data_IF_491109159122
#
_entry.id   IF_491109159122
#
_cell.length_a   1.000
_cell.length_b   1.000
_cell.length_c   1.000
_cell.angle_alpha   90.00
_cell.angle_beta   90.00
_cell.angle_gamma   90.00
#
_symmetry.space_group_name_H-M   'P 1'
#
loop_
_entity.id
_entity.type
_entity.pdbx_description
1 polymer ?
#
# COMPACT_ATOMS: atom_id res chain seq x y z
N UNK A 1 7.65 51.03 -38.81
CA UNK A 1 6.68 51.35 -38.61
C UNK A 1 5.57 51.33 -40.06
N UNK A 2 5.02 50.60 -40.45
CA UNK A 2 3.80 49.65 -40.99
C UNK A 2 2.22 50.74 -40.05
N UNK A 3 2.29 51.78 -40.95
CA UNK A 3 1.10 52.57 -40.33
C UNK A 3 -0.12 51.90 -41.00
N UNK A 4 -0.65 51.33 -39.98
CA UNK A 4 -1.92 50.44 -40.24
C UNK A 4 -3.38 51.29 -40.42
N UNK A 5 -3.82 51.11 -40.91
CA UNK A 5 -5.15 51.89 -41.21
C UNK A 5 -5.94 51.84 -40.06
N UNK A 6 -7.02 52.95 -40.14
CA UNK A 6 -7.76 53.17 -39.10
C UNK A 6 -8.63 51.92 -38.33
N UNK A 7 -8.99 50.95 -40.13
CA UNK A 7 -9.89 49.80 -39.62
C UNK A 7 -9.20 48.93 -39.39
N UNK A 8 -7.75 48.53 -38.61
CA UNK A 8 -6.96 47.42 -38.32
C UNK A 8 -6.80 47.96 -37.01
N UNK A 9 -6.74 49.33 -36.50
CA UNK A 9 -6.59 49.73 -35.55
C UNK A 9 -8.05 49.65 -34.65
N UNK A 10 -9.07 49.85 -35.03
CA UNK A 10 -10.43 49.76 -34.95
C UNK A 10 -11.01 48.09 -34.56
N UNK A 11 -10.45 47.28 -35.19
CA UNK A 11 -10.37 45.61 -35.21
C UNK A 11 -9.69 45.03 -33.95
N UNK A 12 -8.65 45.85 -33.81
CA UNK A 12 -7.71 45.22 -32.88
C UNK A 12 -8.30 45.83 -31.48
N UNK A 13 -8.91 47.13 -31.82
CA UNK A 13 -9.05 47.29 -30.19
C UNK A 13 -10.62 46.57 -29.67
N UNK A 14 -11.71 46.28 -30.91
CA UNK A 14 -13.04 45.53 -30.99
C UNK A 14 -12.44 44.18 -29.96
N UNK A 15 -11.49 43.22 -30.76
CA UNK A 15 -10.50 42.23 -30.51
C UNK A 15 -9.87 42.07 -29.18
N UNK A 16 -9.28 43.19 -28.27
CA UNK A 16 -8.58 43.04 -27.23
C UNK A 16 -9.37 44.05 -26.01
N UNK A 17 -10.08 44.92 -26.47
CA UNK A 17 -10.31 45.23 -24.73
C UNK A 17 -12.06 45.36 -24.76
N UNK A 18 -12.74 45.38 -25.95
CA UNK A 18 -13.77 45.09 -26.15
C UNK A 18 -14.52 43.14 -26.33
N UNK A 19 -13.25 42.67 -26.21
CA UNK A 19 -13.94 41.38 -26.99
C UNK A 19 -14.88 41.05 -27.42
N UNK A 20 -14.91 41.71 -28.70
CA UNK A 20 -16.19 41.86 -29.33
C UNK A 20 -16.03 40.99 -30.79
N UNK A 21 -15.66 39.73 -30.63
CA UNK A 21 -14.96 39.01 -31.48
C UNK A 21 -15.73 39.27 -32.76
N UNK A 22 -17.14 39.27 -33.38
CA UNK A 22 -17.97 39.45 -34.33
C UNK A 22 -17.88 40.81 -34.90
N UNK A 23 -18.03 41.58 -34.21
CA UNK A 23 -17.49 42.96 -35.18
C UNK A 23 -15.75 42.95 -35.28
N UNK A 24 -15.27 42.43 -35.07
CA UNK A 24 -13.45 42.11 -34.65
C UNK A 24 -13.29 41.60 -36.17
N UNK A 25 -13.70 40.14 -36.16
CA UNK A 25 -13.85 39.14 -37.30
C UNK A 25 -14.16 40.24 -38.50
N UNK A 26 -15.29 41.05 -38.52
CA UNK A 26 -15.53 41.75 -40.25
C UNK A 26 -14.55 42.52 -40.41
N UNK A 27 -13.91 43.31 -39.31
CA UNK A 27 -13.21 44.38 -39.95
C UNK A 27 -12.23 43.59 -40.15
N UNK A 28 -11.36 43.00 -39.74
CA UNK A 28 -10.18 42.07 -40.06
C UNK A 28 -10.71 41.43 -41.27
N UNK A 29 -12.00 40.73 -41.60
CA UNK A 29 -11.63 40.77 -43.61
C UNK A 29 -11.87 41.73 -44.16
N UNK A 30 -12.45 42.81 -43.71
CA UNK A 30 -12.36 44.13 -44.93
C UNK A 30 -10.75 44.19 -45.47
N UNK A 31 -9.83 44.43 -43.98
CA UNK A 31 -8.73 44.82 -43.82
C UNK A 31 -7.86 43.28 -44.74
N UNK A 32 -8.03 42.61 -44.53
CA UNK A 32 -7.10 41.53 -45.46
C UNK A 32 -7.41 41.04 -46.75
N UNK A 33 -9.29 41.36 -47.37
CA UNK A 33 -9.47 41.49 -48.27
C UNK A 33 -9.09 42.38 -49.84
N UNK A 34 -8.39 43.96 -48.53
CA UNK A 34 -8.04 44.99 -49.55
C UNK A 34 -6.04 44.51 -49.56
N UNK A 35 -5.21 44.00 -47.89
CA UNK A 35 -4.09 43.90 -48.34
C UNK A 35 -3.38 42.69 -48.34
N UNK A 36 -4.47 41.11 -48.02
CA UNK A 36 -3.60 40.23 -48.23
C UNK A 36 -2.19 40.03 -47.31
N UNK A 37 -3.28 40.36 -45.87
CA UNK A 37 -1.69 40.72 -44.77
C UNK A 37 -1.90 39.39 -44.38
N UNK A 38 -0.65 39.22 -43.16
CA UNK A 38 -0.71 37.58 -42.71
C UNK A 38 -1.01 38.22 -41.10
N UNK A 39 -1.37 39.29 -40.72
CA UNK A 39 -1.72 39.67 -39.21
C UNK A 39 -3.12 39.62 -39.28
N UNK A 40 -3.72 40.35 -40.18
CA UNK A 40 -5.08 39.99 -40.01
C UNK A 40 -6.00 38.78 -40.69
N UNK A 41 -5.20 37.91 -41.18
CA UNK A 41 -5.88 36.52 -41.72
C UNK A 41 -5.62 35.46 -40.40
N UNK A 42 -4.34 35.90 -39.30
CA UNK A 42 -3.95 34.74 -37.76
C UNK A 42 -5.51 35.84 -37.14
N UNK A 43 -5.24 36.67 -37.17
CA UNK A 43 -6.87 37.22 -36.46
C UNK A 43 -8.06 37.20 -36.77
N UNK A 44 -8.28 37.01 -38.47
CA UNK A 44 -9.72 36.03 -38.45
C UNK A 44 -9.88 34.26 -37.61
N UNK A 45 -8.74 34.18 -37.65
CA UNK A 45 -8.62 32.24 -37.57
C UNK A 45 -8.47 32.61 -35.78
N UNK A 46 -8.56 33.49 -35.19
CA UNK A 46 -8.20 33.35 -33.72
C UNK A 46 -9.98 34.16 -33.34
N UNK A 47 -10.53 35.03 -33.91
CA UNK A 47 -12.21 35.54 -34.35
C UNK A 47 -13.00 34.28 -34.06
N UNK A 48 -12.60 33.75 -35.38
CA UNK A 48 -13.18 31.98 -35.65
C UNK A 48 -13.37 31.17 -34.54
N UNK A 49 -12.41 31.19 -33.53
CA UNK A 49 -12.25 30.11 -32.75
C UNK A 49 -12.93 30.57 -31.43
N UNK A 50 -12.75 32.02 -31.37
CA UNK A 50 -13.60 32.32 -30.40
C UNK A 50 -15.11 32.45 -30.07
N UNK A 51 -15.51 32.81 -31.75
CA UNK A 51 -16.94 32.50 -31.92
C UNK A 51 -17.30 31.14 -31.86
N UNK A 52 -16.66 30.23 -32.13
CA UNK A 52 -17.10 29.08 -32.31
C UNK A 52 -17.39 28.73 -33.84
N UNK A 53 -17.44 29.41 -34.85
CA UNK A 53 -17.47 29.31 -36.31
C UNK A 53 -16.07 28.79 -37.04
N UNK A 54 -15.68 27.71 -37.00
CA UNK A 54 -15.24 26.72 -37.46
C UNK A 54 -15.25 26.50 -38.82
N UNK A 55 -16.61 26.48 -39.00
CA UNK A 55 -17.00 25.95 -41.02
C UNK A 55 -15.77 27.34 -41.40
N UNK A 56 -16.36 28.87 -41.11
CA UNK A 56 -15.83 29.64 -41.87
C UNK A 56 -14.11 29.21 -41.75
N UNK A 57 -13.76 29.73 -40.59
CA UNK A 57 -12.23 29.42 -40.11
C UNK A 57 -11.68 28.35 -41.27
N UNK A 58 -12.10 27.11 -41.73
CA UNK A 58 -11.33 26.32 -42.35
C UNK A 58 -11.94 26.46 -43.71
N UNK A 59 -12.53 27.01 -44.33
CA UNK A 59 -12.74 27.53 -45.68
C UNK A 59 -11.37 28.83 -45.85
N UNK A 60 -11.16 29.19 -44.79
CA UNK A 60 -9.98 30.44 -44.76
C UNK A 60 -8.68 29.79 -44.59
N UNK A 61 -8.85 29.00 -44.15
CA UNK A 61 -7.76 27.94 -44.34
C UNK A 61 -7.25 27.55 -45.71
N UNK A 62 -8.06 26.29 -46.30
CA UNK A 62 -8.35 25.90 -47.51
C UNK A 62 -8.01 27.22 -48.50
N UNK A 63 -8.83 28.03 -48.49
CA UNK A 63 -8.26 29.06 -49.68
C UNK A 63 -6.82 30.14 -49.61
N UNK A 64 -6.43 30.58 -48.13
CA UNK A 64 -5.17 31.44 -47.94
C UNK A 64 -4.22 30.82 -47.60
N UNK A 65 -4.24 29.85 -46.79
CA UNK A 65 -3.03 28.94 -45.66
C UNK A 65 -1.80 28.68 -46.50
N UNK A 66 -1.78 28.38 -47.94
CA UNK A 66 -0.25 27.73 -48.69
C UNK A 66 0.27 29.05 -49.19
N UNK A 67 -0.80 30.12 -49.31
CA UNK A 67 -0.14 31.67 -49.66
C UNK A 67 1.03 32.23 -48.57
N UNK A 68 0.77 31.81 -47.31
CA UNK A 68 1.70 32.14 -45.99
C UNK A 68 2.09 31.15 -45.05
N UNK A 69 2.81 29.71 -46.63
CA UNK A 69 3.28 28.42 -45.83
C UNK A 69 4.18 28.83 -44.89
N UNK A 70 5.18 29.83 -45.09
CA UNK A 70 6.27 30.50 -44.16
C UNK A 70 6.46 31.33 -42.66
N UNK A 71 4.91 31.82 -42.91
CA UNK A 71 4.94 32.77 -41.78
C UNK A 71 4.24 31.35 -40.60
N UNK A 72 4.98 31.69 -39.81
CA UNK A 72 4.71 30.85 -38.74
C UNK A 72 4.02 31.15 -37.84
N UNK A 73 3.26 32.51 -37.61
CA UNK A 73 2.20 32.87 -36.78
C UNK A 73 1.15 32.63 -37.40
N UNK A 74 0.48 32.48 -38.94
CA UNK A 74 -0.98 31.87 -39.44
C UNK A 74 -0.71 30.41 -39.32
N UNK A 75 0.43 29.77 -39.65
CA UNK A 75 0.40 28.36 -40.08
C UNK A 75 -0.09 27.97 -38.06
N UNK A 76 0.70 28.42 -37.02
CA UNK A 76 0.86 28.06 -36.21
C UNK A 76 -1.37 28.56 -35.43
N UNK A 77 -1.83 29.55 -35.77
CA UNK A 77 -3.34 30.19 -35.60
C UNK A 77 -4.20 29.07 -36.76
N UNK A 78 -4.16 29.13 -37.86
CA UNK A 78 -4.54 27.69 -38.63
C UNK A 78 -4.44 26.18 -37.70
N UNK A 79 -3.39 25.77 -37.61
CA UNK A 79 -3.44 24.59 -36.79
C UNK A 79 -3.86 24.82 -35.38
N UNK A 80 -4.18 25.85 -34.51
CA UNK A 80 -4.75 25.49 -33.42
C UNK A 80 -6.54 25.61 -33.70
N UNK A 81 -6.94 26.47 -34.89
CA UNK A 81 -8.17 26.01 -35.47
C UNK A 81 -8.99 25.14 -35.73
N UNK A 82 -7.84 24.16 -36.33
CA UNK A 82 -8.16 22.45 -36.59
C UNK A 82 -7.99 21.62 -35.21
N UNK A 83 -7.00 22.31 -34.36
CA UNK A 83 -6.77 21.52 -33.38
C UNK A 83 -8.53 21.95 -32.29
N UNK A 84 -8.82 22.71 -32.32
CA UNK A 84 -10.31 23.64 -31.67
C UNK A 84 -11.26 22.74 -32.27
N UNK A 85 -11.43 22.76 -33.68
CA UNK A 85 -12.83 22.01 -34.29
C UNK A 85 -12.22 20.54 -34.09
N UNK A 86 -11.60 19.84 -34.56
CA UNK A 86 -11.74 18.18 -34.54
C UNK A 86 -10.87 17.63 -32.90
N UNK A 87 -10.49 18.55 -32.44
CA UNK A 87 -10.61 17.82 -30.56
C UNK A 87 -11.08 18.78 -29.70
N UNK A 88 -10.93 19.59 -29.63
CA UNK A 88 -11.56 20.74 -28.79
C UNK A 88 -13.19 20.34 -28.58
N UNK A 89 -13.69 20.46 -30.07
CA UNK A 89 -15.22 20.13 -29.43
C UNK A 89 -15.64 18.94 -29.25
N UNK A 90 -14.90 17.48 -29.61
CA UNK A 90 -15.07 16.88 -29.00
C UNK A 90 -14.62 16.07 -28.05
N UNK A 91 -13.48 17.14 -27.25
CA UNK A 91 -13.82 16.65 -25.65
C UNK A 91 -14.72 17.54 -25.01
N UNK A 92 -15.16 18.66 -25.35
CA UNK A 92 -16.41 19.63 -24.26
C UNK A 92 -17.72 18.73 -24.79
N UNK A 93 -17.96 18.14 -25.69
CA UNK A 93 -18.98 16.86 -26.14
C UNK A 93 -18.54 15.98 -25.20
N UNK A 94 -17.82 15.29 -24.79
CA UNK A 94 -17.64 13.85 -24.34
C UNK A 94 -17.56 13.39 -24.95
N UNK A 95 -17.02 13.37 -26.43
CA UNK A 95 -17.06 12.45 -27.42
C UNK A 95 -15.76 11.69 -27.64
N UNK A 96 -14.97 11.32 -26.30
CA UNK A 96 -13.86 10.62 -26.24
C UNK A 96 -13.48 10.03 -27.35
N UNK A 97 -13.88 8.99 -27.89
CA UNK A 97 -13.21 8.23 -29.13
C UNK A 97 -13.00 8.56 -30.20
N UNK A 98 -14.05 10.06 -31.02
CA UNK A 98 -14.18 10.74 -32.05
C UNK A 98 -12.75 11.73 -31.50
N UNK A 99 -12.65 12.22 -30.06
CA UNK A 99 -11.65 13.00 -29.82
C UNK A 99 -9.85 12.43 -29.90
N UNK A 100 -9.91 11.52 -29.49
CA UNK A 100 -8.91 10.14 -29.21
C UNK A 100 -8.07 9.86 -30.76
N UNK A 101 -9.09 9.59 -31.77
CA UNK A 101 -8.40 9.17 -33.25
C UNK A 101 -8.20 10.74 -33.70
N UNK A 102 -8.49 11.79 -33.61
CA UNK A 102 -7.97 13.06 -34.37
C UNK A 102 -7.00 13.30 -33.35
N UNK A 103 -6.36 12.95 -31.94
CA UNK A 103 -5.63 13.31 -31.36
C UNK A 103 -4.22 12.29 -31.73
N UNK A 104 -4.48 11.39 -31.99
CA UNK A 104 -3.57 10.20 -32.60
C UNK A 104 -2.75 11.01 -34.20
N UNK A 105 -3.72 11.42 -34.72
CA UNK A 105 -3.36 11.86 -36.41
C UNK A 105 -2.82 13.26 -35.81
N UNK A 106 -2.65 14.01 -35.05
CA UNK A 106 -2.38 14.81 -34.55
C UNK A 106 -0.86 14.75 -34.18
N UNK A 107 -0.55 13.39 -32.82
CA UNK A 107 0.79 13.23 -32.77
C UNK A 107 1.51 13.13 -33.56
N UNK A 108 1.27 12.52 -34.51
CA UNK A 108 1.89 11.83 -35.86
C UNK A 108 2.48 12.58 -36.68
N UNK A 109 1.62 14.12 -36.79
CA UNK A 109 1.70 15.13 -37.46
C UNK A 109 3.26 15.75 -37.09
N UNK A 110 4.33 15.64 -38.84
CA UNK A 110 5.02 16.37 -38.66
C UNK A 110 4.72 18.04 -38.56
N UNK A 111 4.05 18.49 -38.94
CA UNK A 111 3.30 19.95 -39.22
C UNK A 111 2.89 20.52 -38.36
N UNK A 112 2.73 19.99 -37.55
CA UNK A 112 2.40 20.41 -35.58
C UNK A 112 2.93 21.37 -35.25
N UNK A 113 2.98 22.37 -34.69
CA UNK A 113 3.95 23.18 -33.48
C UNK A 113 3.70 22.43 -32.33
N UNK A 114 5.09 22.39 -31.96
CA UNK A 114 5.51 21.85 -31.01
C UNK A 114 4.39 21.92 -29.34
N UNK A 115 3.81 23.22 -29.05
CA UNK A 115 3.36 23.49 -28.48
C UNK A 115 2.37 22.89 -28.54
N UNK A 116 1.11 23.14 -29.59
CA UNK A 116 0.11 22.14 -29.79
C UNK A 116 0.31 20.71 -29.77
N UNK A 117 1.08 20.17 -30.01
CA UNK A 117 2.01 18.74 -29.66
C UNK A 117 1.82 18.17 -28.28
N UNK A 118 2.15 18.73 -27.72
CA UNK A 118 2.37 18.64 -25.96
C UNK A 118 0.71 19.37 -25.64
N UNK A 119 -0.05 19.85 -26.10
CA UNK A 119 -1.72 19.53 -25.74
C UNK A 119 -2.21 19.09 -26.22
N UNK A 120 -2.12 18.27 -27.72
CA UNK A 120 -2.49 17.08 -27.89
C UNK A 120 -2.14 15.48 -26.94
N UNK A 121 -1.15 15.77 -26.37
CA UNK A 121 -0.35 14.88 -25.25
C UNK A 121 -1.11 14.57 -24.56
N UNK A 122 -1.49 15.71 -23.61
CA UNK A 122 -1.87 16.00 -22.63
C UNK A 122 -3.86 16.33 -22.74
N UNK A 123 -4.30 16.26 -23.93
CA UNK A 123 -5.63 16.05 -23.87
C UNK A 123 -6.19 14.23 -24.07
N UNK A 124 -5.02 14.02 -25.00
CA UNK A 124 -5.01 12.43 -25.47
C UNK A 124 -5.17 11.43 -23.78
N UNK A 125 -4.45 12.44 -22.58
CA UNK A 125 -4.14 11.56 -21.70
C UNK A 125 -5.84 11.64 -20.85
N UNK A 126 -6.16 12.92 -20.77
CA UNK A 126 -7.29 13.18 -20.11
C UNK A 126 -8.74 11.70 -21.25
N UNK A 127 -8.54 11.96 -22.26
CA UNK A 127 -9.43 11.37 -23.16
C UNK A 127 -9.28 9.63 -22.95
N UNK A 128 -8.02 9.13 -22.78
CA UNK A 128 -7.99 7.69 -22.18
C UNK A 128 -8.24 7.45 -20.51
N UNK A 129 -7.95 8.51 -19.74
CA UNK A 129 -8.55 8.33 -18.53
C UNK A 129 -10.46 7.92 -18.56
N UNK A 130 -10.99 9.22 -19.17
CA UNK A 130 -12.16 8.71 -19.53
C UNK A 130 -12.75 8.07 -19.57
N UNK A 131 -12.37 7.14 -21.00
CA UNK A 131 -12.65 6.05 -21.34
C UNK A 131 -12.04 4.67 -20.96
N UNK A 132 -11.01 4.99 -19.59
CA UNK A 132 -10.95 3.65 -18.66
C UNK A 132 -10.02 2.60 -19.52
N UNK A 133 -9.11 3.47 -20.65
CA UNK A 133 -8.55 2.23 -21.28
C UNK A 133 -6.62 2.82 -20.64
N UNK A 134 -6.82 2.17 -18.91
CA UNK A 134 -5.69 2.49 -18.26
C UNK A 134 -4.59 1.76 -18.66
N UNK A 135 -3.94 0.65 -19.77
CA UNK A 135 -3.26 0.19 -20.24
C UNK A 135 -2.14 1.57 -21.06
N UNK A 136 -3.00 2.12 -21.98
CA UNK A 136 -2.80 3.10 -22.95
C UNK A 136 -2.56 4.26 -22.29
N UNK A 137 -2.99 4.84 -21.18
CA UNK A 137 -2.75 6.33 -20.14
C UNK A 137 -1.52 6.06 -19.56
N UNK A 138 -0.95 4.67 -18.86
CA UNK A 138 0.00 4.44 -18.24
C UNK A 138 1.44 4.73 -19.35
N UNK A 139 1.05 4.26 -20.41
CA UNK A 139 2.30 4.07 -21.52
C UNK A 139 2.57 5.44 -22.26
N UNK A 140 1.18 6.38 -22.48
CA UNK A 140 1.62 7.62 -23.24
C UNK A 140 1.66 8.71 -21.96
N UNK A 141 1.67 8.32 -20.13
CA UNK A 141 1.55 9.01 -19.37
C UNK A 141 3.61 9.10 -18.92
N UNK A 142 4.11 8.10 -19.16
CA UNK A 142 5.72 7.82 -19.27
C UNK A 142 6.23 8.86 -20.24
N UNK A 143 5.68 8.97 -21.23
CA UNK A 143 5.78 9.62 -22.76
C UNK A 143 5.95 11.48 -23.02
N UNK A 144 5.15 11.57 -21.79
CA UNK A 144 4.33 13.01 -21.78
C UNK A 144 5.70 13.58 -21.38
N UNK A 145 5.55 14.99 -21.21
CA UNK A 145 6.57 16.21 -20.42
C UNK A 145 5.80 17.03 -20.26
N UNK A 146 5.13 16.10 -18.26
CA UNK A 146 4.24 16.61 -17.53
C UNK A 146 5.01 17.48 -16.51
N UNK A 147 6.53 18.04 -16.67
CA UNK A 147 7.03 18.29 -15.46
C UNK A 147 7.29 20.06 -15.70
N UNK A 148 7.15 20.57 -17.02
CA UNK A 148 6.65 21.85 -17.35
C UNK A 148 5.41 22.37 -17.20
N UNK A 149 4.42 21.50 -16.33
CA UNK A 149 3.09 21.81 -16.32
C UNK A 149 2.75 22.82 -14.97
N UNK A 150 1.97 23.36 -14.53
CA UNK A 150 1.38 23.65 -13.16
C UNK A 150 1.19 22.56 -12.36
N UNK A 151 1.78 23.37 -10.88
CA UNK A 151 1.49 22.14 -9.92
C UNK A 151 0.78 21.37 -9.79
N UNK A 152 -1.03 22.20 -9.75
CA UNK A 152 -2.10 21.90 -9.85
C UNK A 152 -2.28 20.87 -10.47
N UNK A 153 -1.87 20.92 -11.88
CA UNK A 153 -1.89 20.07 -13.19
C UNK A 153 -1.40 18.73 -12.78
N UNK A 154 -0.09 19.24 -12.82
CA UNK A 154 0.69 18.19 -12.31
C UNK A 154 0.54 17.13 -11.37
N UNK A 155 -0.43 17.64 -10.15
CA UNK A 155 -1.01 17.00 -9.26
C UNK A 155 -2.25 15.99 -9.71
N UNK A 156 -2.83 16.64 -10.90
CA UNK A 156 -3.94 15.98 -11.17
C UNK A 156 -3.83 14.95 -11.79
N UNK A 157 -2.27 14.85 -12.76
CA UNK A 157 -1.91 13.75 -13.69
C UNK A 157 -1.31 13.25 -13.13
N UNK A 158 -0.66 13.17 -11.89
CA UNK A 158 0.41 12.08 -11.34
C UNK A 158 -1.44 11.23 -10.29
N UNK A 159 -2.09 12.03 -9.62
CA UNK A 159 -3.35 11.11 -9.50
C UNK A 159 -3.96 10.43 -10.24
N UNK A 160 -3.98 10.58 -11.43
CA UNK A 160 -4.54 9.83 -12.46
C UNK A 160 -3.95 8.87 -12.83
N UNK A 161 -2.66 8.76 -13.00
CA UNK A 161 -1.55 7.92 -13.25
C UNK A 161 -1.61 6.92 -11.89
N UNK A 162 -1.71 7.26 -10.38
CA UNK A 162 -1.66 6.24 -9.38
C UNK A 162 -2.83 5.52 -9.84
N UNK A 163 -4.09 6.39 -9.95
CA UNK A 163 -5.61 5.67 -10.60
C UNK A 163 -5.43 4.44 -11.48
N UNK A 164 -5.08 4.97 -12.70
CA UNK A 164 -4.76 4.26 -14.09
C UNK A 164 -3.64 2.75 -13.17
N UNK A 165 -2.77 2.93 -13.07
CA UNK A 165 -2.29 1.94 -12.15
C UNK A 165 -2.72 0.93 -11.17
N UNK A 166 -3.91 1.34 -10.41
CA UNK A 166 -4.44 0.85 -9.48
C UNK A 166 -5.54 -0.67 -10.39
N UNK A 167 -6.15 0.66 -11.12
CA UNK A 167 -7.47 0.16 -12.03
C UNK A 167 -6.57 -1.07 -13.24
N UNK A 168 -5.75 -0.98 -13.84
CA UNK A 168 -4.77 -1.89 -14.54
C UNK A 168 -4.33 -2.61 -13.34
N UNK A 169 -3.59 -2.68 -12.91
CA UNK A 169 -3.31 -4.20 -11.97
C UNK A 169 -4.70 -5.15 -11.58
N UNK A 170 -5.53 -4.28 -10.88
CA UNK A 170 -7.14 -4.67 -10.91
C UNK A 170 -7.53 -5.65 -12.11
N UNK A 171 -7.76 -5.32 -12.88
CA UNK A 171 -7.76 -5.60 -14.37
C UNK A 171 -7.29 -6.77 -14.61
N UNK A 172 -5.60 -6.47 -14.79
CA UNK A 172 -5.08 -8.16 -14.92
C UNK A 172 -4.72 -9.19 -14.21
N UNK A 173 -5.14 -8.91 -12.57
CA UNK A 173 -5.05 -9.44 -11.70
C UNK A 173 -6.88 -10.48 -12.20
N UNK A 174 -7.72 -9.60 -12.08
CA UNK A 174 -9.03 -10.37 -12.39
C UNK A 174 -9.06 -11.15 -13.87
N UNK A 175 -8.47 -11.03 -14.84
CA UNK A 175 -7.84 -11.26 -16.01
C UNK A 175 -7.57 -12.79 -16.21
N UNK A 176 -6.60 -12.99 -14.98
CA UNK A 176 -5.73 -13.67 -14.43
C UNK A 176 -4.29 -13.80 -15.48
N UNK A 177 -4.03 -12.29 -15.92
CA UNK A 177 -2.42 -12.29 -16.45
C UNK A 177 -1.86 -11.80 -15.52
N UNK A 178 -1.29 -12.38 -14.58
CA UNK A 178 -0.16 -12.07 -13.21
C UNK A 178 1.08 -11.68 -13.62
N UNK A 179 1.48 -12.18 -14.61
CA UNK A 179 2.90 -11.73 -15.11
C UNK A 179 2.85 -10.08 -15.78
N UNK A 180 1.98 -9.63 -16.31
CA UNK A 180 1.85 -8.15 -16.43
C UNK A 180 1.79 -7.60 -15.45
N UNK A 181 0.78 -8.06 -14.71
CA UNK A 181 0.55 -7.56 -13.27
C UNK A 181 1.24 -7.51 -12.30
N UNK A 182 2.41 -8.01 -12.27
CA UNK A 182 3.42 -8.08 -11.44
C UNK A 182 4.28 -6.85 -11.77
N UNK A 183 4.39 -6.95 -13.33
CA UNK A 183 5.55 -5.51 -14.16
C UNK A 183 4.58 -3.81 -13.57
N UNK A 184 3.69 -4.54 -13.73
CA UNK A 184 2.94 -3.09 -13.12
C UNK A 184 2.68 -2.57 -12.04
N UNK A 185 2.24 -3.63 -10.97
CA UNK A 185 2.71 -3.51 -9.97
C UNK A 185 4.01 -3.01 -9.16
N UNK A 186 4.57 -3.61 -9.44
CA UNK A 186 6.21 -2.98 -9.32
C UNK A 186 6.64 -1.40 -9.55
N UNK A 187 6.46 -1.34 -11.16
CA UNK A 187 6.70 0.01 -11.12
C UNK A 187 5.69 1.00 -10.37
N UNK A 188 4.70 0.43 -10.21
CA UNK A 188 3.72 1.38 -9.49
C UNK A 188 4.17 1.60 -7.90
N UNK A 189 4.86 0.56 -7.07
CA UNK A 189 5.67 0.59 -5.83
C UNK A 189 6.92 1.36 -5.69
N UNK A 190 7.88 1.12 -7.42
CA UNK A 190 8.82 2.90 -7.80
C UNK A 190 7.91 4.11 -7.19
N UNK A 191 7.14 4.22 -8.43
CA UNK A 191 6.55 5.30 -8.54
C UNK A 191 5.94 6.07 -7.02
N UNK A 192 5.32 5.46 -6.24
CA UNK A 192 4.44 5.51 -4.79
C UNK A 192 4.85 4.90 -3.90
N UNK A 193 5.91 4.72 -3.51
CA UNK A 193 6.43 3.82 -2.40
C UNK A 193 5.78 4.26 -1.45
N UNK A 194 5.23 4.86 -0.64
CA UNK A 194 4.20 4.82 0.48
C UNK A 194 3.21 4.05 0.00
N UNK A 195 2.42 3.78 -0.80
CA UNK A 195 1.27 3.39 -0.99
C UNK A 195 1.49 1.43 -1.11
N UNK A 196 1.27 1.25 0.23
CA UNK A 196 1.25 -0.12 0.71
C UNK A 196 0.40 -1.37 -0.26
N UNK A 197 -0.63 -0.83 -0.67
CA UNK A 197 -1.66 -1.32 -1.73
C UNK A 197 -0.78 -1.67 -2.76
N UNK A 198 0.26 -1.40 -3.30
CA UNK A 198 0.22 -1.83 -4.44
C UNK A 198 1.75 -2.93 -4.41
N UNK A 199 2.14 -3.04 -2.87
CA UNK A 199 3.05 -4.42 -2.70
C UNK A 199 2.06 -5.12 -2.14
N UNK A 200 1.14 -4.91 -1.47
CA UNK A 200 0.22 -6.00 -1.17
C UNK A 200 -0.38 -7.05 -2.60
N UNK A 201 -0.64 -6.06 -3.68
CA UNK A 201 -0.87 -6.60 -5.48
C UNK A 201 0.56 -6.96 -5.85
N UNK A 202 1.64 -6.80 -6.01
CA UNK A 202 2.61 -7.05 -6.08
C UNK A 202 2.90 -8.69 -5.60
N UNK A 203 2.71 -8.47 -3.82
CA UNK A 203 2.63 -9.67 -3.18
C UNK A 203 1.86 -10.70 -3.58
N UNK A 204 0.71 -10.29 -4.12
CA UNK A 204 -0.50 -11.32 -4.64
C UNK A 204 -0.09 -12.10 -6.36
N UNK A 205 0.48 -11.00 -6.82
CA UNK A 205 1.17 -11.50 -8.24
C UNK A 205 1.54 -12.47 -8.16
N UNK A 206 2.69 -12.08 -6.95
CA UNK A 206 3.87 -13.35 -6.67
C UNK A 206 3.36 -14.81 -6.04
N UNK A 207 2.36 -14.59 -5.37
CA UNK A 207 1.48 -15.80 -4.70
C UNK A 207 1.30 -16.76 -6.16
N UNK A 208 0.29 -16.23 -6.75
CA UNK A 208 -0.40 -16.67 -8.39
C UNK A 208 0.81 -17.33 -9.13
N UNK A 209 1.59 -17.05 -9.21
CA UNK A 209 2.83 -17.34 -10.08
C UNK A 209 3.57 -18.46 -9.34
N UNK A 210 3.27 -18.79 -8.15
CA UNK A 210 4.18 -19.82 -7.78
C UNK A 210 5.10 -19.34 -6.80
N UNK A 211 5.63 -18.14 -6.98
CA UNK A 211 6.52 -17.60 -6.22
C UNK A 211 6.31 -17.13 -4.89
N UNK A 212 5.47 -17.67 -3.71
CA UNK A 212 5.07 -17.50 -2.62
C UNK A 212 6.33 -17.33 -1.65
N UNK A 213 7.44 -18.08 -1.45
CA UNK A 213 8.46 -17.18 -1.08
C UNK A 213 8.97 -16.02 -1.34
N UNK A 214 8.84 -15.55 -2.02
CA UNK A 214 9.64 -14.51 -2.81
C UNK A 214 8.33 -13.32 -1.82
N UNK A 215 7.06 -13.95 -2.22
CA UNK A 215 5.98 -12.90 -1.79
C UNK A 215 6.38 -13.06 -0.18
N UNK A 216 6.32 -13.47 0.60
CA UNK A 216 6.82 -13.14 1.94
C UNK A 216 8.12 -12.59 2.03
N UNK A 217 8.87 -12.81 1.39
CA UNK A 217 10.74 -11.91 1.72
C UNK A 217 10.19 -10.35 1.17
N UNK A 218 9.35 -10.14 0.38
CA UNK A 218 8.78 -8.93 -0.06
C UNK A 218 8.07 -8.01 1.30
N UNK A 219 7.17 -8.68 1.67
CA UNK A 219 6.07 -8.06 2.56
C UNK A 219 6.87 -8.35 3.82
N UNK A 220 7.69 -8.99 4.11
CA UNK A 220 8.76 -8.98 5.69
C UNK A 220 9.41 -7.76 5.78
N UNK A 221 9.87 -7.62 4.23
CA UNK A 221 11.06 -5.79 4.26
C UNK A 221 9.88 -4.63 3.93
N UNK A 222 8.65 -5.15 3.89
CA UNK A 222 7.86 -3.51 4.03
C UNK A 222 6.78 -3.21 5.04
N UNK A 223 6.32 -4.52 5.95
CA UNK A 223 5.84 -4.65 7.22
C UNK A 223 6.80 -3.80 8.54
N UNK A 224 5.86 -2.66 8.65
CA UNK A 224 6.60 -2.38 9.99
C UNK A 224 5.76 -2.37 11.00
N UNK A 225 6.22 -1.27 12.13
CA UNK A 225 5.28 -1.52 13.48
C UNK A 225 4.02 -0.41 13.01
N UNK A 226 3.90 0.53 12.21
CA UNK A 226 3.36 1.61 11.49
C UNK A 226 2.61 1.07 10.67
N UNK A 227 2.79 0.10 9.81
CA UNK A 227 2.14 -0.60 8.71
C UNK A 227 0.51 -0.66 9.29
N UNK A 228 -0.14 -0.77 8.42
CA UNK A 228 -1.99 -1.09 8.51
C UNK A 228 -2.03 -2.75 8.93
N UNK A 229 -3.12 -3.22 9.37
CA UNK A 229 -3.19 -4.60 10.15
C UNK A 229 -3.56 -5.10 8.83
N UNK A 230 -3.91 -4.72 7.54
CA UNK A 230 -4.02 -5.84 6.46
C UNK A 230 -2.76 -6.15 6.02
N UNK A 231 -1.41 -5.18 6.04
CA UNK A 231 -0.31 -5.74 6.07
C UNK A 231 0.08 -7.21 6.54
N UNK A 232 -0.15 -6.89 7.77
CA UNK A 232 0.13 -8.19 8.36
C UNK A 232 -0.65 -9.30 8.27
N UNK A 233 -2.29 -9.03 8.21
CA UNK A 233 -2.86 -10.05 7.49
C UNK A 233 -2.67 -10.83 6.00
N UNK A 234 -2.27 -9.93 4.96
CA UNK A 234 -1.72 -10.10 3.91
C UNK A 234 -0.51 -11.68 4.29
N UNK A 235 0.41 -10.56 5.09
CA UNK A 235 1.49 -11.62 5.05
C UNK A 235 0.99 -13.04 5.63
N UNK A 236 0.35 -13.23 6.80
CA UNK A 236 -0.02 -14.32 7.56
C UNK A 236 -0.90 -15.01 6.95
N UNK A 237 -1.48 -14.75 5.72
CA UNK A 237 -2.33 -15.47 5.06
C UNK A 237 -1.78 -16.49 4.04
N UNK A 238 -0.27 -15.35 3.40
CA UNK A 238 0.78 -16.50 2.34
C UNK A 238 1.70 -17.22 3.51
N UNK A 239 2.00 -16.88 4.79
CA UNK A 239 2.83 -17.85 5.73
C UNK A 239 2.05 -19.24 5.47
N UNK A 240 0.98 -19.00 5.91
CA UNK A 240 -0.33 -20.22 6.16
C UNK A 240 0.00 -20.93 5.31
N UNK A 241 -0.18 -20.57 3.96
CA UNK A 241 0.15 -21.34 2.54
C UNK A 241 1.13 -22.11 1.68
N UNK A 242 2.31 -21.71 2.56
CA UNK A 242 3.69 -22.17 2.84
C UNK A 242 3.81 -23.04 3.89
N UNK A 243 2.85 -23.32 4.94
CA UNK A 243 2.56 -24.10 5.88
C UNK A 243 3.73 -23.75 7.30
N UNK A 244 3.79 -22.64 7.13
CA UNK A 244 4.85 -21.73 8.07
C UNK A 244 3.59 -21.29 9.36
N UNK A 245 3.19 -22.17 9.82
CA UNK A 245 1.94 -21.93 10.74
C UNK A 245 1.98 -20.94 12.31
N UNK A 246 3.04 -21.90 12.77
CA UNK A 246 3.42 -20.25 14.02
C UNK A 246 3.77 -19.09 13.55
N UNK A 247 4.61 -18.45 12.24
CA UNK A 247 4.76 -17.63 12.08
C UNK A 247 3.48 -16.72 11.47
N UNK A 248 2.75 -17.45 10.83
CA UNK A 248 1.01 -17.02 10.48
C UNK A 248 -0.08 -16.45 11.14
N UNK A 249 0.41 -17.45 12.50
CA UNK A 249 -0.35 -17.32 13.59
C UNK A 249 0.05 -15.59 14.60
N UNK A 250 1.46 -15.91 14.24
CA UNK A 250 2.13 -14.37 15.19
C UNK A 250 1.97 -13.51 14.03
N UNK A 251 2.10 -13.00 13.13
CA UNK A 251 1.36 -12.40 12.06
C UNK A 251 0.18 -11.82 12.07
N UNK A 252 -0.79 -12.77 12.16
CA UNK A 252 -2.40 -12.83 12.52
C UNK A 252 -3.15 -11.85 13.53
N UNK A 253 -2.21 -12.27 15.16
CA UNK A 253 -2.27 -11.73 15.94
C UNK A 253 -2.19 -10.33 16.04
N UNK A 254 -0.67 -9.84 15.57
CA UNK A 254 0.05 -8.74 15.37
C UNK A 254 -0.96 -7.59 14.74
N UNK A 255 -1.27 -8.44 13.44
CA UNK A 255 -2.53 -7.64 12.53
C UNK A 255 -3.77 -7.30 13.50
N UNK A 256 -4.47 -8.45 14.43
CA UNK A 256 -5.46 -8.37 15.28
C UNK A 256 -5.42 -7.06 16.41
N UNK A 257 -4.31 -6.77 16.75
CA UNK A 257 -3.53 -6.29 17.88
C UNK A 257 -3.76 -4.01 17.26
N UNK A 258 -3.71 -4.52 16.09
CA UNK A 258 -3.61 -3.20 15.20
C UNK A 258 -4.66 -2.13 15.54
N UNK A 259 -4.94 -0.91 14.85
CA UNK A 259 -6.58 -0.65 15.41
C UNK A 259 -7.27 -1.04 14.13
N UNK A 260 -8.51 -1.14 14.39
CA UNK A 260 -9.55 -1.49 13.21
C UNK A 260 -10.72 -1.99 14.07
N UNK A 261 -11.90 -1.85 13.59
CA UNK A 261 -13.14 -2.65 14.01
C UNK A 261 -13.12 -3.97 13.98
N UNK A 262 -13.34 -5.13 14.56
CA UNK A 262 -13.43 -6.02 14.42
C UNK A 262 -14.36 -6.85 13.49
N UNK A 263 -15.05 -6.47 13.04
CA UNK A 263 -16.12 -6.38 11.94
C UNK A 263 -15.25 -6.48 10.51
N UNK A 264 -14.64 -5.50 10.73
CA UNK A 264 -13.95 -5.23 9.28
C UNK A 264 -12.51 -6.32 9.61
N UNK A 265 -12.01 -6.68 10.35
CA UNK A 265 -10.93 -8.10 10.33
C UNK A 265 -11.70 -9.79 10.30
N UNK A 266 -13.16 -9.76 9.78
CA UNK A 266 -13.95 -11.07 10.01
C UNK A 266 -12.72 -11.74 9.15
N UNK A 267 -12.03 -11.70 8.13
CA UNK A 267 -10.91 -12.72 7.56
C UNK A 267 -10.25 -12.80 8.13
N UNK A 268 -9.86 -12.04 9.05
CA UNK A 268 -8.49 -12.25 9.86
C UNK A 268 -8.68 -13.10 10.65
N UNK A 269 -10.21 -13.02 11.46
CA UNK A 269 -10.61 -13.95 12.57
C UNK A 269 -10.93 -15.04 12.15
N UNK A 270 -11.13 -15.64 11.04
CA UNK A 270 -10.96 -16.70 10.53
C UNK A 270 -10.65 -17.82 10.01
N UNK A 271 -9.47 -16.80 9.88
CA UNK A 271 -7.47 -17.12 9.54
C UNK A 271 -7.31 -17.41 10.84
N UNK A 272 -7.16 -16.74 11.75
CA UNK A 272 -7.04 -17.51 13.36
C UNK A 272 -7.47 -18.13 13.99
N UNK A 273 -8.72 -19.07 13.84
CA UNK A 273 -9.77 -19.26 14.19
C UNK A 273 -9.02 -21.18 13.27
N UNK A 274 -8.76 -20.38 11.98
CA UNK A 274 -8.18 -22.04 11.11
C UNK A 274 -6.76 -22.64 11.51
N UNK A 275 -5.92 -21.29 12.62
CA UNK A 275 -4.51 -21.68 12.79
C UNK A 275 -4.40 -22.23 13.85
N UNK A 276 -5.79 -21.85 14.79
CA UNK A 276 -5.58 -22.08 16.68
C UNK A 276 -5.84 -23.34 16.85
N UNK A 277 -7.29 -23.81 15.69
CA UNK A 277 -7.85 -25.14 15.45
C UNK A 277 -7.19 -25.95 15.12
N UNK A 278 -5.93 -26.04 14.70
CA UNK A 278 -4.81 -27.00 13.90
C UNK A 278 -4.19 -27.32 15.28
N UNK A 279 -4.03 -27.23 16.56
CA UNK A 279 -3.51 -27.59 17.96
C UNK A 279 -4.01 -28.49 18.53
N UNK A 280 -3.28 -29.46 19.10
CA UNK A 280 -3.82 -30.21 20.45
C UNK A 280 -4.22 -29.96 21.56
N UNK A 281 -3.89 -28.51 21.66
CA UNK A 281 -3.92 -28.23 23.55
C UNK A 281 -5.05 -27.68 23.09
N UNK A 282 -5.45 -28.21 24.90
CA UNK A 282 -6.86 -28.09 25.47
C UNK A 282 -7.10 -26.56 25.57
N UNK A 283 -6.36 -26.17 25.89
CA UNK A 283 -6.76 -24.63 26.13
C UNK A 283 -6.71 -23.58 24.49
N UNK A 284 -5.65 -24.29 23.88
CA UNK A 284 -6.00 -23.27 22.19
C UNK A 284 -7.30 -24.19 21.87
N UNK A 285 -7.88 -25.09 22.13
CA UNK A 285 -9.09 -25.50 21.20
C UNK A 285 -10.71 -24.28 22.10
N UNK A 286 -10.01 -24.20 23.43
CA UNK A 286 -11.45 -23.46 24.47
C UNK A 286 -11.24 -21.84 23.76
N UNK A 287 -10.15 -21.63 23.64
CA UNK A 287 -10.02 -20.10 22.80
C UNK A 287 -10.83 -19.83 21.13
N UNK A 288 -10.35 -21.23 20.17
CA UNK A 288 -11.07 -21.53 19.15
C UNK A 288 -12.61 -22.06 19.36
N UNK A 289 -13.27 -22.33 20.42
CA UNK A 289 -14.34 -22.23 20.44
C UNK A 289 -15.14 -21.18 20.68
N UNK A 290 -14.59 -20.73 21.51
CA UNK A 290 -14.69 -19.31 21.63
C UNK A 290 -15.23 -17.93 21.02
N UNK A 291 -14.01 -18.25 19.76
CA UNK A 291 -13.73 -17.37 18.18
C UNK A 291 -14.64 -17.73 17.80
N UNK A 292 -14.71 -19.25 17.07
CA UNK A 292 -16.05 -19.38 16.67
C UNK A 292 -17.41 -19.12 16.79
N UNK A 293 -17.78 -19.13 18.37
CA UNK A 293 -19.08 -18.77 18.84
C UNK A 293 -19.32 -17.20 17.97
N UNK A 294 -18.10 -16.39 18.40
CA UNK A 294 -17.92 -15.05 17.87
C UNK A 294 -18.13 -14.90 16.39
N UNK A 295 -17.71 -15.46 15.53
CA UNK A 295 -17.31 -15.68 14.04
C UNK A 295 -18.93 -15.74 13.50
N UNK A 296 -19.78 -16.80 14.02
CA UNK A 296 -20.84 -17.11 13.95
C UNK A 296 -22.11 -15.98 13.84
N UNK A 297 -21.88 -15.48 15.58
CA UNK A 297 -22.75 -14.12 15.68
C UNK A 297 -22.86 -13.29 14.89
N UNK A 298 -21.22 -12.89 14.36
CA UNK A 298 -20.73 -11.88 13.82
C UNK A 298 -21.30 -12.14 12.18
N UNK A 299 -21.60 -13.02 11.81
CA UNK A 299 -22.00 -13.58 10.81
C UNK A 299 -23.66 -13.75 10.56
N UNK A 300 -24.26 -13.77 11.38
CA UNK A 300 -25.55 -13.79 11.67
C UNK A 300 -25.97 -12.27 11.76
N UNK A 301 -25.29 -11.59 12.32
CA UNK A 301 -25.21 -9.72 12.72
C UNK A 301 -25.64 -9.19 11.53
N UNK A 302 -24.49 -9.56 10.18
CA UNK A 302 -24.32 -8.55 9.60
C UNK A 302 -24.03 -9.24 8.05
N UNK A 303 -24.77 -10.40 8.58
CA UNK A 303 -25.23 -11.32 6.86
C UNK A 303 -23.72 -11.71 6.22
N UNK A 304 -23.23 -11.88 6.68
CA UNK A 304 -21.88 -12.10 6.40
C UNK A 304 -22.03 -13.75 5.86
N UNK A 305 -20.66 -14.16 5.06
CA UNK A 305 -20.56 -15.87 4.54
C UNK A 305 -19.60 -16.35 5.29
N UNK A 306 -19.67 -17.32 6.01
CA UNK A 306 -18.48 -18.27 6.76
C UNK A 306 -18.95 -19.56 6.34
N UNK A 307 -17.64 -20.02 6.15
CA UNK A 307 -17.43 -21.42 5.40
C UNK A 307 -18.67 -22.42 6.17
N UNK A 308 -19.10 -23.49 5.55
CA UNK A 308 -20.55 -24.37 6.22
C UNK A 308 -19.87 -25.34 6.98
N UNK A 309 -18.54 -25.80 6.82
CA UNK A 309 -17.89 -26.63 7.40
C UNK A 309 -17.48 -25.77 9.03
N UNK A 310 -17.88 -24.47 9.26
CA UNK A 310 -17.35 -23.90 10.33
C UNK A 310 -18.46 -23.91 11.33
N UNK A 311 -20.17 -24.08 10.47
CA UNK A 311 -21.27 -23.93 10.65
C UNK A 311 -21.57 -25.34 11.49
N UNK A 312 -20.98 -26.47 10.79
CA UNK A 312 -21.46 -28.02 11.35
C UNK A 312 -20.34 -27.99 13.18
N UNK A 313 -19.13 -27.46 12.94
CA UNK A 313 -18.60 -27.48 13.72
C UNK A 313 -19.37 -26.47 15.12
N UNK A 314 -19.71 -25.53 14.94
CA UNK A 314 -20.34 -24.57 15.78
C UNK A 314 -21.49 -25.76 16.34
N UNK A 315 -22.49 -26.40 15.35
CA UNK A 315 -23.63 -26.62 15.87
C UNK A 315 -23.25 -27.88 17.38
N UNK A 316 -21.76 -28.77 17.32
CA UNK A 316 -21.35 -29.35 18.08
C UNK A 316 -20.47 -28.82 19.66
N UNK A 317 -20.30 -27.73 19.16
CA UNK A 317 -19.63 -26.73 20.81
C UNK A 317 -20.66 -26.80 22.01
N UNK A 318 -20.45 -26.65 23.41
CA UNK A 318 -20.74 -26.05 24.22
C UNK A 318 -22.05 -25.61 24.57
N UNK A 319 -23.56 -25.61 25.15
CA UNK A 319 -23.91 -24.44 25.36
C UNK A 319 -23.72 -23.26 25.90
N UNK A 320 -22.95 -23.51 26.80
CA UNK A 320 -22.62 -22.28 27.39
C UNK A 320 -21.90 -21.20 27.20
N UNK A 321 -20.94 -21.45 25.94
CA UNK A 321 -20.54 -20.23 24.80
C UNK A 321 -22.07 -19.73 24.13
N UNK A 322 -22.84 -20.38 23.88
CA UNK A 322 -24.38 -19.93 23.63
C UNK A 322 -24.77 -19.09 23.97
N UNK A 323 -24.67 -18.84 25.29
CA UNK A 323 -25.73 -17.66 26.22
C UNK A 323 -24.94 -16.85 26.30
N UNK A 324 -23.68 -16.52 26.42
CA UNK A 324 -23.06 -15.29 26.63
C UNK A 324 -23.74 -14.28 25.30
N UNK A 325 -23.54 -12.77 25.79
CA UNK A 325 -24.20 -11.70 25.16
C UNK A 325 -23.02 -11.83 24.30
N UNK A 326 -23.40 -10.66 22.57
CA UNK A 326 -22.11 -10.09 21.93
C UNK A 326 -21.34 -9.39 22.36
N UNK A 327 -21.29 -8.82 23.34
CA UNK A 327 -20.09 -7.50 23.60
C UNK A 327 -19.33 -8.33 25.00
N UNK A 328 -19.85 -9.31 25.28
CA UNK A 328 -19.11 -10.04 26.20
C UNK A 328 -17.87 -11.13 25.17
N UNK A 329 -18.58 -11.69 24.51
CA UNK A 329 -17.75 -12.34 23.27
C UNK A 329 -17.01 -11.25 22.54
N UNK A 330 -17.29 -10.33 22.34
CA UNK A 330 -16.21 -9.33 21.74
C UNK A 330 -15.00 -9.15 22.73
N UNK A 331 -15.15 -8.95 23.93
CA UNK A 331 -14.33 -8.07 24.51
C UNK A 331 -13.34 -9.60 25.55
N UNK A 332 -14.07 -10.23 24.89
CA UNK A 332 -13.22 -12.08 25.33
C UNK A 332 -12.09 -12.20 24.20
N UNK A 333 -12.74 -11.93 22.85
CA UNK A 333 -11.65 -12.34 22.13
C UNK A 333 -10.63 -11.22 21.62
N UNK A 334 -11.03 -9.96 22.08
CA UNK A 334 -9.85 -8.85 22.56
C UNK A 334 -9.17 -9.27 23.12
N UNK A 335 -9.20 -10.00 24.25
CA UNK A 335 -8.57 -10.02 25.57
C UNK A 335 -7.43 -11.69 25.51
N UNK A 336 -8.39 -12.27 24.92
CA UNK A 336 -7.46 -14.07 24.97
C UNK A 336 -6.80 -14.44 23.97
N UNK A 337 -7.53 -13.82 22.60
CA UNK A 337 -6.79 -14.04 21.07
C UNK A 337 -5.44 -13.72 21.23
N UNK A 338 -5.24 -12.60 21.91
CA UNK A 338 -3.81 -12.00 22.12
C UNK A 338 -2.73 -12.76 22.73
N UNK A 339 -3.57 -13.38 24.19
CA UNK A 339 -2.57 -13.80 24.80
C UNK A 339 -1.48 -15.03 24.21
N UNK A 340 -2.26 -15.74 23.24
CA UNK A 340 -1.05 -16.40 21.98
C UNK A 340 -0.23 -16.27 21.59
N UNK A 341 0.25 -14.53 21.72
CA UNK A 341 1.43 -14.18 21.75
C UNK A 341 2.38 -15.01 22.92
N UNK A 342 1.86 -14.85 23.94
CA UNK A 342 2.92 -15.06 24.83
C UNK A 342 3.65 -16.45 25.28
N UNK A 343 2.45 -17.47 24.67
CA UNK A 343 2.33 -18.64 24.32
C UNK A 343 3.12 -19.42 23.57
N UNK A 344 3.88 -19.22 22.23
CA UNK A 344 4.44 -19.50 21.65
C UNK A 344 6.07 -19.16 21.03
N UNK A 345 6.24 -17.64 22.19
CA UNK A 345 7.64 -17.30 21.82
C UNK A 345 8.24 -17.94 22.83
N UNK A 346 8.48 -19.40 22.60
CA UNK A 346 9.96 -20.65 22.77
C UNK A 346 10.43 -19.76 21.64
N UNK A 347 11.58 -19.84 21.70
CA UNK A 347 13.06 -20.10 22.79
C UNK A 347 13.93 -19.11 22.64
N UNK A 348 14.10 -18.20 23.33
CA UNK A 348 15.12 -17.55 24.13
C UNK A 348 14.83 -16.85 25.03
N UNK A 349 15.01 -17.75 26.38
CA UNK A 349 14.93 -16.88 27.50
C UNK A 349 15.54 -15.24 27.52
N UNK A 350 14.80 -14.45 27.67
CA UNK A 350 15.66 -13.18 27.43
C UNK A 350 16.24 -12.55 28.47
N UNK A 351 16.23 -12.93 30.06
CA UNK A 351 16.26 -12.47 31.27
C UNK A 351 17.36 -13.29 31.59
N UNK A 352 18.45 -12.34 32.07
CA UNK A 352 19.33 -13.17 32.60
C UNK A 352 19.39 -12.85 33.94
N UNK A 353 19.76 -13.79 34.84
CA UNK A 353 20.09 -13.99 36.45
C UNK A 353 20.50 -15.10 37.35
N UNK A 354 20.95 -14.75 38.74
CA UNK A 354 21.30 -15.34 39.35
C UNK A 354 20.36 -16.08 40.25
N UNK A 355 20.59 -17.32 40.35
CA UNK A 355 19.88 -17.99 41.41
C UNK A 355 21.04 -17.73 43.06
N UNK A 356 19.62 -17.29 43.59
CA UNK A 356 20.36 -16.85 45.34
C UNK A 356 19.85 -17.97 46.26
N UNK A 357 21.01 -18.55 46.87
CA UNK A 357 20.75 -20.07 47.01
C UNK A 357 20.49 -19.69 48.71
N UNK A 358 20.69 -18.31 49.51
CA UNK A 358 20.70 -18.04 50.97
C UNK A 358 18.97 -17.81 50.94
N UNK A 359 18.45 -17.07 49.89
CA UNK A 359 17.05 -17.08 50.03
C UNK A 359 16.43 -18.13 49.41
N UNK A 360 16.19 -19.63 50.05
CA UNK A 360 15.51 -20.95 49.96
C UNK A 360 14.41 -21.11 50.77
N UNK A 361 13.35 -21.13 49.55
CA UNK A 361 11.83 -21.60 50.55
C UNK A 361 11.98 -23.07 49.84
N UNK A 362 10.59 -23.84 50.72
CA UNK A 362 9.95 -25.01 50.69
C UNK A 362 10.65 -25.67 49.38
N UNK A 363 10.29 -24.74 47.92
CA UNK A 363 10.13 -25.73 46.78
C UNK A 363 11.20 -25.12 45.71
N UNK A 364 12.19 -24.29 46.59
CA UNK A 364 13.56 -23.34 45.31
C UNK A 364 13.66 -22.39 46.00
N UNK A 365 14.31 -21.23 44.52
CA UNK A 365 14.67 -20.53 45.31
C UNK A 365 14.85 -18.94 44.80
N UNK A 366 14.92 -18.30 45.64
CA UNK A 366 15.13 -16.60 44.88
C UNK A 366 16.16 -16.73 43.72
N UNK A 367 15.46 -15.40 42.82
CA UNK A 367 16.56 -15.30 41.63
C UNK A 367 16.76 -13.79 41.48
N UNK A 368 18.06 -12.87 41.59
CA UNK A 368 18.53 -12.23 41.05
C UNK A 368 18.17 -11.75 39.48
N UNK A 369 17.67 -10.93 39.32
CA UNK A 369 17.24 -10.37 37.76
C UNK A 369 18.11 -9.15 37.22
N UNK A 370 18.47 -9.42 36.17
CA UNK A 370 18.72 -7.41 35.85
C UNK A 370 17.92 -6.83 35.85
N UNK A 371 17.64 -5.29 36.45
CA UNK A 371 16.56 -4.69 36.12
C UNK A 371 15.35 -4.69 37.05
N UNK A 372 15.21 -6.09 37.72
CA UNK A 372 14.35 -6.73 38.37
C UNK A 372 14.94 -6.28 40.37
N UNK A 373 15.25 -4.98 41.00
CA UNK A 373 16.32 -4.70 41.91
C UNK A 373 15.21 -4.95 43.00
N UNK A 374 14.19 -5.36 43.04
CA UNK A 374 13.15 -6.15 44.31
C UNK A 374 13.23 -7.83 43.77
N UNK A 375 13.36 -8.65 44.72
CA UNK A 375 13.70 -9.65 44.57
C UNK A 375 12.49 -10.55 44.81
N UNK A 376 11.27 -10.31 43.99
CA UNK A 376 10.56 -11.04 43.47
C UNK A 376 10.49 -11.81 42.81
N UNK A 377 11.25 -12.54 42.36
CA UNK A 377 11.55 -13.33 41.44
C UNK A 377 11.74 -15.13 41.99
N UNK A 378 11.39 -15.69 41.90
CA UNK A 378 11.22 -17.32 42.35
C UNK A 378 11.40 -18.55 41.12
N UNK A 379 12.38 -19.53 41.33
CA UNK A 379 12.05 -20.29 40.35
C UNK A 379 12.52 -21.91 41.16
N UNK A 380 12.01 -22.40 40.80
CA UNK A 380 11.19 -24.08 41.71
C UNK A 380 13.05 -24.64 41.53
N UNK A 381 13.17 -25.84 42.50
CA UNK A 381 14.11 -26.82 42.71
C UNK A 381 14.15 -27.94 41.36
N UNK A 382 12.86 -28.36 41.30
CA UNK A 382 13.17 -28.97 39.97
C UNK A 382 13.02 -28.63 38.31
N UNK A 383 12.71 -27.13 38.37
CA UNK A 383 13.52 -26.56 37.27
C UNK A 383 15.12 -25.93 36.93
N UNK A 384 15.86 -26.14 37.99
CA UNK A 384 17.04 -25.71 37.74
C UNK A 384 17.60 -27.20 37.12
N UNK A 385 18.98 -26.90 35.78
CA UNK A 385 19.51 -27.31 35.31
C UNK A 385 20.46 -28.27 36.43
N UNK A 386 20.81 -29.23 36.71
CA UNK A 386 21.95 -30.29 37.09
C UNK A 386 23.24 -29.55 37.31
N UNK A 387 23.30 -28.83 36.23
CA UNK A 387 24.95 -28.65 36.32
C UNK A 387 24.87 -27.03 36.85
N UNK A 388 24.13 -26.29 36.91
CA UNK A 388 23.80 -25.48 37.95
C UNK A 388 23.60 -25.46 39.48
N UNK A 389 22.83 -26.35 39.72
CA UNK A 389 22.40 -26.59 41.04
C UNK A 389 23.94 -26.50 42.09
N UNK A 390 24.80 -27.10 41.16
CA UNK A 390 26.32 -27.60 42.10
C UNK A 390 26.79 -26.43 41.96
N UNK A 391 27.06 -25.52 41.13
CA UNK A 391 28.04 -24.53 40.97
C UNK A 391 27.56 -22.99 41.18
N UNK A 392 26.38 -22.63 41.36
CA UNK A 392 25.96 -20.91 41.48
C UNK A 392 26.07 -20.61 40.05
N UNK A 393 25.56 -21.00 39.24
CA UNK A 393 25.75 -20.68 37.74
C UNK A 393 24.46 -19.87 37.66
N UNK A 394 24.68 -18.73 36.29
CA UNK A 394 23.78 -18.00 35.83
C UNK A 394 22.68 -18.59 35.09
N UNK A 395 21.82 -17.90 35.00
CA UNK A 395 20.50 -18.86 34.09
C UNK A 395 20.00 -17.85 32.95
N UNK A 396 19.35 -17.89 32.46
CA UNK A 396 18.42 -17.67 31.46
C UNK A 396 16.91 -17.93 31.49
N UNK A 397 15.92 -17.32 31.88
CA UNK A 397 14.36 -17.47 31.81
C UNK A 397 13.46 -16.69 31.78
N UNK A 398 12.44 -16.86 31.37
CA UNK A 398 10.88 -16.11 31.19
C UNK A 398 10.12 -15.49 32.86
N UNK A 399 9.52 -14.47 32.77
CA UNK A 399 8.80 -14.44 33.75
C UNK A 399 7.78 -14.93 33.50
N UNK A 400 6.86 -15.43 34.68
CA UNK A 400 5.44 -15.82 35.20
C UNK A 400 4.25 -15.32 35.97
N UNK A 401 4.05 -14.35 35.95
CA UNK A 401 3.31 -13.44 37.31
C UNK A 401 2.30 -14.49 38.01
N UNK A 402 2.89 -14.74 39.19
CA UNK A 402 1.89 -15.86 40.30
C UNK A 402 0.51 -15.41 40.41
N UNK A 403 -0.57 -15.88 40.46
CA UNK A 403 -1.90 -15.51 40.28
C UNK A 403 -1.96 -15.38 42.17
N UNK A 404 -1.61 -15.87 42.98
CA UNK A 404 -1.24 -15.67 44.28
C UNK A 404 0.32 -15.27 44.90
N UNK A 405 0.43 -14.26 45.37
CA UNK A 405 1.57 -13.80 46.42
C UNK A 405 2.33 -14.69 46.87
N UNK A 406 3.49 -15.68 47.39
CA UNK A 406 4.01 -16.70 48.09
C UNK A 406 4.50 -15.77 49.08
N UNK A 407 4.01 -16.60 50.67
CA UNK A 407 4.39 -16.27 51.72
C UNK A 407 5.28 -14.86 52.03
N UNK A 408 6.53 -15.75 50.99
CA UNK A 408 7.82 -15.09 51.83
C UNK A 408 7.98 -13.78 50.31
N UNK A 409 7.01 -13.53 49.93
CA UNK A 409 6.80 -11.99 48.54
C UNK A 409 7.36 -12.41 47.41
N UNK A 410 6.93 -13.42 47.37
CA UNK A 410 7.47 -13.71 45.41
C UNK A 410 6.03 -13.31 44.91
N UNK A 411 6.13 -12.70 44.17
CA UNK A 411 5.03 -12.33 43.01
C UNK A 411 5.18 -12.71 41.34
N UNK A 412 6.81 -13.17 41.20
CA UNK A 412 6.82 -13.81 40.18
C UNK A 412 7.67 -14.52 39.86
N UNK A 413 7.34 -15.83 38.64
CA UNK A 413 7.97 -17.33 38.38
C UNK A 413 9.24 -16.83 37.31
N UNK A 414 10.04 -17.43 37.95
CA UNK A 414 11.46 -18.03 36.23
C UNK A 414 10.49 -18.86 35.92
N UNK A 415 10.73 -19.37 34.60
CA UNK A 415 9.88 -20.33 33.89
C UNK A 415 10.73 -21.13 32.82
N UNK A 416 11.35 -21.70 32.20
CA UNK A 416 11.44 -22.01 30.81
C UNK A 416 13.81 -21.68 31.31
N UNK A 417 13.83 -22.18 32.65
CA UNK A 417 14.98 -21.87 32.73
C UNK A 417 15.97 -22.89 32.24
N UNK A 418 17.00 -22.30 31.52
CA UNK A 418 18.23 -22.98 30.90
C UNK A 418 19.49 -22.47 31.54
N UNK A 419 20.81 -22.82 31.15
CA UNK A 419 22.03 -22.15 31.39
C UNK A 419 22.50 -21.18 30.77
N UNK A 420 23.04 -20.62 31.34
CA UNK A 420 23.59 -19.33 30.56
C UNK A 420 25.11 -20.22 30.38
N UNK A 421 25.00 -20.63 29.18
CA UNK A 421 26.36 -21.02 28.55
C UNK A 421 27.09 -20.17 28.50
N UNK A 422 27.00 -18.76 27.84
CA UNK A 422 28.16 -17.76 28.31
C UNK A 422 29.03 -17.48 29.06
N UNK A 423 27.87 -16.80 29.85
CA UNK A 423 28.23 -16.51 31.59
C UNK A 423 28.67 -17.51 32.37
N UNK A 424 28.57 -18.68 31.83
CA UNK A 424 29.05 -20.07 32.83
C UNK A 424 30.66 -20.46 32.32
N UNK A 425 30.76 -20.17 30.66
CA UNK A 425 32.15 -20.99 30.53
C UNK A 425 32.87 -19.76 31.60
N UNK A 426 32.90 -18.86 31.40
CA UNK A 426 33.76 -17.66 31.63
C UNK A 426 34.24 -18.05 33.17
N UNK A 427 33.78 -18.54 33.90
CA UNK A 427 34.10 -19.02 35.18
C UNK A 427 35.04 -20.43 35.14
N UNK A 428 34.34 -21.32 34.57
CA UNK A 428 35.34 -22.47 34.53
C UNK A 428 36.36 -22.43 33.80
N UNK A 429 36.83 -21.22 33.21
CA UNK A 429 38.63 -21.36 32.48
C UNK A 429 39.32 -21.13 33.85
N UNK A 430 39.04 -20.06 34.82
CA UNK A 430 39.70 -19.81 36.05
C UNK A 430 40.32 -21.02 36.75
N UNK A 431 39.67 -21.81 37.04
CA UNK A 431 39.69 -23.47 37.26
C UNK A 431 40.89 -24.08 36.78
N UNK A 432 40.88 -24.25 35.51
CA UNK A 432 41.87 -24.69 34.77
C UNK A 432 43.31 -24.41 34.59
N UNK A 433 43.38 -23.28 35.24
CA UNK A 433 44.94 -22.89 35.52
C UNK A 433 46.08 -23.57 36.44
N UNK A 434 45.72 -24.59 37.33
CA UNK A 434 45.82 -25.77 37.85
C UNK A 434 46.76 -26.63 37.00
N UNK A 435 46.12 -27.02 35.56
CA UNK A 435 46.74 -27.75 34.63
C UNK A 435 48.36 -27.64 34.13
N UNK A 436 48.54 -26.56 33.72
CA UNK A 436 49.57 -25.86 32.74
C UNK A 436 50.75 -26.06 33.60
N UNK A 437 50.65 -26.55 34.61
CA UNK A 437 52.14 -26.43 35.47
C UNK A 437 52.74 -27.87 35.36
N UNK A 438 51.72 -29.18 34.57
CA UNK A 438 52.32 -29.72 34.78
C UNK A 438 53.46 -30.19 33.61
N UNK A 439 53.02 -29.52 32.56
CA UNK A 439 53.95 -29.74 31.19
C UNK A 439 54.64 -28.49 30.40
N UNK A 440 55.30 -28.13 32.21
CA UNK A 440 56.35 -27.04 31.91
C UNK A 440 57.92 -28.06 32.52
N UNK A 441 58.08 -29.11 33.11
CA UNK A 441 58.94 -29.93 33.75
C UNK A 441 59.55 -31.37 32.92
N UNK A 442 59.01 -31.16 31.52
CA UNK A 442 59.76 -32.17 30.76
C UNK A 442 60.80 -31.36 29.65
#
# INVERSE_FOLDING_TARGET
MKWFGWEFQAAWRAFEQDKDYSFALTLFLQHFDTYDDEDSLAKIFECCRQLGDYERGLRMIDEHVMNFRNSKIVVQQAALLEYDFHVGRHMKNRYWVEAESNLILMMESDHIPAVLQRNAYLDYLRALFKQQKWAAYIKTYNCAEIQDLPNAERHSFNDGFRVALHKNVKELVGTRKFEEALLIAEHAMQAFPSEMEFVRKYAQCLVELSQTSAAVDILKKKVTQRSAWVMNYELAKILSQLGNEEDALHQAIVALEKPGRLVSKFNLLVLIYQLISKTDNAEDNEIADMLLTFLVRLRDRLMLTLPENLLVKHSQLRQELRQLDFSTLELMVRLQVPSFKNYRVKTHPGIRGLINYDRKTEDGYGVFAEGYEDDSIFCREEDIPADICRSGGRILFNLSFLSIPRKDGFTIQAVNIVPDNLSNRAKASVHRSSFDSFWNRF
#
